data_IF_616004527562
#
_entry.id   IF_616004527562
#
_cell.length_a   1.000
_cell.length_b   1.000
_cell.length_c   1.000
_cell.angle_alpha   90.00
_cell.angle_beta   90.00
_cell.angle_gamma   90.00
#
_symmetry.space_group_name_H-M   'P 1'
#
loop_
_entity.id
_entity.type
_entity.pdbx_description
1 polymer ?
#
# COMPACT_ATOMS: atom_id res chain seq x y z
N UNK A 1 -40.19 -22.10 -49.69
CA UNK A 1 -40.16 -22.66 -48.22
C UNK A 1 -39.59 -22.28 -47.00
N UNK A 2 -40.02 -21.63 -46.10
CA UNK A 2 -39.96 -21.07 -44.93
C UNK A 2 -39.44 -22.49 -43.97
N UNK A 3 -38.86 -21.94 -43.20
CA UNK A 3 -38.81 -22.38 -41.50
C UNK A 3 -37.79 -21.26 -40.78
N UNK A 4 -38.82 -20.83 -39.77
CA UNK A 4 -38.17 -19.83 -39.29
C UNK A 4 -36.97 -20.16 -38.10
N UNK A 5 -36.32 -19.02 -37.47
CA UNK A 5 -35.55 -19.09 -36.34
C UNK A 5 -36.40 -18.82 -35.03
N UNK A 6 -37.07 -19.90 -34.18
CA UNK A 6 -38.03 -19.55 -32.80
C UNK A 6 -37.41 -18.88 -32.05
N UNK A 7 -37.80 -17.81 -31.62
CA UNK A 7 -37.37 -17.26 -30.31
C UNK A 7 -38.08 -18.31 -29.15
N UNK A 8 -37.32 -18.44 -28.22
CA UNK A 8 -37.40 -18.07 -26.73
C UNK A 8 -36.72 -18.61 -25.45
N UNK A 9 -36.41 -17.33 -24.89
CA UNK A 9 -36.48 -17.41 -23.02
C UNK A 9 -35.35 -18.12 -22.20
N UNK A 10 -34.44 -17.01 -22.02
CA UNK A 10 -33.88 -16.73 -20.89
C UNK A 10 -33.65 -18.20 -19.67
N UNK A 11 -32.59 -18.52 -19.57
CA UNK A 11 -32.28 -19.48 -18.12
C UNK A 11 -30.94 -18.37 -17.71
N UNK A 12 -31.11 -17.99 -16.34
CA UNK A 12 -29.90 -16.91 -15.70
C UNK A 12 -28.53 -18.47 -15.23
N UNK A 13 -27.37 -18.08 -15.20
CA UNK A 13 -26.79 -18.96 -14.11
C UNK A 13 -25.15 -18.84 -15.02
N UNK A 14 -24.10 -18.85 -14.75
CA UNK A 14 -23.33 -18.99 -13.30
C UNK A 14 -22.04 -17.84 -13.56
N UNK A 15 -22.21 -16.97 -12.80
CA UNK A 15 -21.28 -15.79 -12.37
C UNK A 15 -21.27 -16.29 -11.27
N UNK A 16 -19.91 -16.94 -10.82
CA UNK A 16 -19.40 -17.33 -9.65
C UNK A 16 -18.91 -15.50 -9.11
N UNK A 17 -19.69 -15.14 -8.61
CA UNK A 17 -19.17 -13.29 -8.26
C UNK A 17 -19.02 -13.55 -6.99
N UNK A 18 -18.43 -13.30 -6.13
CA UNK A 18 -18.02 -13.48 -4.67
C UNK A 18 -19.00 -12.16 -4.22
N UNK A 19 -19.49 -12.21 -3.78
CA UNK A 19 -20.36 -11.59 -2.48
C UNK A 19 -19.88 -10.46 -2.62
N UNK A 20 -20.72 -9.23 -3.25
CA UNK A 20 -21.66 -7.82 -2.75
C UNK A 20 -21.28 -7.82 -1.13
N UNK A 21 -20.71 -6.85 -0.52
CA UNK A 21 -20.77 -6.16 0.82
C UNK A 21 -21.11 -4.66 0.89
N UNK A 22 -22.42 -4.83 0.30
CA UNK A 22 -23.20 -3.10 0.50
C UNK A 22 -23.24 -3.14 1.84
N UNK A 23 -21.98 -2.20 2.72
CA UNK A 23 -21.95 -1.43 4.06
C UNK A 23 -23.09 -0.47 3.68
N UNK A 24 -24.98 -0.92 4.55
CA UNK A 24 -25.80 0.33 4.74
C UNK A 24 -25.36 0.98 5.84
N UNK A 25 -24.09 2.41 6.00
CA UNK A 25 -24.85 3.03 7.19
C UNK A 25 -25.76 4.12 6.95
N UNK A 26 -26.76 4.17 7.80
CA UNK A 26 -27.31 4.94 8.50
C UNK A 26 -26.90 5.75 9.64
N UNK A 27 -26.73 6.87 9.48
CA UNK A 27 -26.42 7.59 10.82
C UNK A 27 -27.10 8.88 10.50
N UNK A 28 -28.36 9.09 11.07
CA UNK A 28 -29.10 10.40 11.33
C UNK A 28 -28.13 11.22 12.26
N UNK A 29 -27.48 12.08 12.13
CA UNK A 29 -26.85 12.84 13.00
C UNK A 29 -25.41 13.62 12.18
N UNK A 30 -25.34 14.56 12.42
CA UNK A 30 -24.14 15.33 11.42
C UNK A 30 -23.01 15.42 12.64
N UNK A 31 -22.01 14.08 12.26
CA UNK A 31 -20.71 13.88 12.89
C UNK A 31 -19.94 15.04 12.72
N UNK A 32 -19.37 15.55 14.20
CA UNK A 32 -17.99 16.08 14.18
C UNK A 32 -17.07 15.40 13.39
N UNK A 33 -16.51 16.19 12.42
CA UNK A 33 -15.07 15.34 11.53
C UNK A 33 -14.51 14.28 12.93
N UNK A 34 -14.65 13.13 12.93
CA UNK A 34 -14.01 11.87 13.02
C UNK A 34 -12.13 12.37 12.63
N UNK A 35 -11.74 12.34 13.84
CA UNK A 35 -9.84 12.34 13.73
C UNK A 35 -9.36 11.81 12.86
N UNK A 36 -9.11 11.50 11.91
CA UNK A 36 -8.87 10.46 10.87
C UNK A 36 -7.19 10.27 11.20
N UNK A 37 -6.95 9.10 12.21
CA UNK A 37 -6.11 8.57 12.91
C UNK A 37 -5.53 7.93 12.16
N UNK A 38 -4.06 7.19 12.18
CA UNK A 38 -3.60 6.04 11.69
C UNK A 38 -3.93 4.98 12.36
N UNK A 39 -4.22 4.00 11.78
CA UNK A 39 -4.94 2.31 12.51
C UNK A 39 -3.80 1.91 13.27
N UNK A 40 -3.73 1.69 14.46
CA UNK A 40 -3.33 0.74 15.46
C UNK A 40 -2.95 -0.27 14.79
N UNK A 41 -3.30 -1.15 14.18
CA UNK A 41 -3.23 -2.41 13.33
C UNK A 41 -3.38 -2.56 11.86
N UNK A 42 -2.13 -2.86 10.90
CA UNK A 42 -2.23 -3.32 9.26
C UNK A 42 -2.51 -4.61 9.03
N UNK A 43 -3.30 -5.37 8.61
CA UNK A 43 -3.02 -6.78 8.13
C UNK A 43 -2.61 -6.69 7.14
N UNK A 44 -1.05 -7.40 6.88
CA UNK A 44 -0.09 -7.87 6.17
C UNK A 44 -0.56 -9.19 5.56
N UNK A 45 -0.43 -9.33 4.23
CA UNK A 45 0.02 -10.64 3.36
C UNK A 45 1.19 -11.02 3.31
N UNK A 46 1.92 -11.91 3.68
CA UNK A 46 2.87 -12.65 3.49
C UNK A 46 3.01 -13.84 2.20
N UNK A 47 4.00 -14.21 2.06
CA UNK A 47 4.60 -14.55 0.38
C UNK A 47 3.94 -15.68 0.01
N UNK A 48 3.39 -16.61 1.68
CA UNK A 48 2.89 -17.95 1.58
C UNK A 48 1.53 -17.71 1.55
N UNK A 49 0.75 -16.55 1.54
CA UNK A 49 -0.70 -16.11 1.69
C UNK A 49 -0.95 -15.65 2.90
N UNK A 50 -0.25 -16.06 3.49
CA UNK A 50 -1.26 -15.94 4.99
C UNK A 50 -1.15 -14.67 5.53
N UNK A 51 -2.32 -13.69 6.20
CA UNK A 51 -2.46 -12.80 6.95
C UNK A 51 -2.25 -12.27 7.94
N UNK A 52 -1.22 -10.96 8.48
CA UNK A 52 -0.94 -11.56 9.88
C UNK A 52 -1.29 -10.13 9.95
N UNK A 53 -1.68 -9.81 11.24
CA UNK A 53 -1.97 -8.50 12.12
C UNK A 53 -0.64 -7.71 12.67
N UNK A 54 0.09 -6.50 11.77
CA UNK A 54 0.64 -6.23 11.99
C UNK A 54 0.56 -4.83 12.80
N UNK A 55 1.16 -4.80 14.25
CA UNK A 55 1.06 -2.71 15.03
C UNK A 55 1.88 -1.67 14.40
N UNK A 56 0.89 -1.07 14.45
CA UNK A 56 2.19 0.46 14.05
C UNK A 56 3.00 0.37 14.66
N UNK A 57 4.11 0.87 13.97
CA UNK A 57 5.57 0.87 14.86
C UNK A 57 6.48 -0.47 14.80
N UNK A 58 5.82 -1.39 13.71
CA UNK A 58 6.67 -2.53 13.84
C UNK A 58 7.20 -2.93 12.24
N UNK A 59 7.95 -3.98 12.90
CA UNK A 59 8.63 -4.18 11.24
C UNK A 59 9.13 -5.36 11.26
N UNK A 60 9.86 -6.01 10.18
CA UNK A 60 10.37 -7.35 9.75
C UNK A 60 11.82 -7.21 10.52
N UNK A 61 11.55 -7.99 11.98
CA UNK A 61 12.96 -8.37 12.74
C UNK A 61 14.64 -9.20 11.70
N UNK A 62 13.80 -9.28 10.67
CA UNK A 62 15.01 -10.17 9.93
C UNK A 62 15.71 -9.06 8.56
N UNK A 63 15.10 -8.12 8.99
CA UNK A 63 15.78 -6.70 8.14
C UNK A 63 16.03 -5.03 9.12
N UNK A 64 15.94 -5.75 10.38
CA UNK A 64 16.49 -4.61 11.04
C UNK A 64 17.70 -4.09 11.04
N UNK A 65 18.20 -3.14 11.22
CA UNK A 65 19.40 -2.34 11.06
C UNK A 65 20.33 -2.31 9.60
N UNK A 66 19.05 -1.92 8.53
CA UNK A 66 19.77 -2.68 7.16
C UNK A 66 19.01 -1.78 6.41
N UNK A 67 19.60 -1.32 5.17
CA UNK A 67 19.56 -0.13 3.97
C UNK A 67 19.00 -1.49 3.01
N UNK A 68 18.20 -1.24 2.21
CA UNK A 68 17.86 -2.20 1.02
C UNK A 68 17.62 -1.15 -0.64
N UNK A 69 17.75 -1.61 -1.68
CA UNK A 69 17.83 -1.30 -2.63
C UNK A 69 16.96 -2.40 -3.22
N UNK A 70 15.90 -1.86 -3.99
CA UNK A 70 14.73 -3.00 -4.55
C UNK A 70 14.52 -2.60 -6.13
N UNK A 71 14.96 -3.70 -6.45
CA UNK A 71 15.11 -3.39 -8.13
C UNK A 71 13.98 -4.15 -8.55
N UNK A 72 13.33 -3.42 -9.84
CA UNK A 72 12.61 -4.65 -10.69
C UNK A 72 13.07 -5.81 -11.31
N UNK A 73 12.57 -7.50 -10.96
CA UNK A 73 12.96 -8.17 -11.76
C UNK A 73 13.10 -7.93 -13.31
N UNK A 74 12.66 -7.51 -14.04
CA UNK A 74 12.38 -7.43 -15.61
C UNK A 74 13.44 -6.69 -16.23
N UNK A 75 13.89 -5.41 -15.61
CA UNK A 75 14.53 -4.65 -16.17
C UNK A 75 15.51 -3.97 -15.18
N UNK A 76 16.06 -4.60 -14.22
CA UNK A 76 17.00 -3.96 -12.80
C UNK A 76 16.59 -2.33 -12.40
N UNK A 77 16.10 -2.38 -13.20
CA UNK A 77 15.29 -0.59 -12.54
C UNK A 77 15.25 -0.34 -11.29
N UNK A 78 15.81 0.62 -10.23
CA UNK A 78 15.42 1.01 -9.26
C UNK A 78 14.39 1.50 -9.15
N UNK A 79 13.51 1.15 -7.84
CA UNK A 79 12.06 1.56 -7.57
C UNK A 79 12.09 2.05 -6.39
N UNK A 80 12.31 2.18 -5.06
CA UNK A 80 12.56 2.53 -4.13
C UNK A 80 13.87 1.88 -3.15
N UNK A 81 14.68 3.09 -2.35
CA UNK A 81 15.40 1.86 -0.96
C UNK A 81 14.75 2.40 -0.06
N UNK A 82 14.31 1.11 0.84
CA UNK A 82 13.93 1.24 2.03
C UNK A 82 15.17 0.97 3.15
N UNK A 83 14.99 2.10 4.08
CA UNK A 83 15.70 2.22 5.24
C UNK A 83 15.15 1.06 6.82
N UNK A 84 15.50 0.32 7.59
CA UNK A 84 14.74 -0.10 8.44
C UNK A 84 15.88 0.06 9.61
N UNK A 85 14.55 0.32 10.94
CA UNK A 85 15.96 0.81 12.32
C UNK A 85 15.79 -0.13 12.87
N UNK A 86 16.11 -0.42 14.27
CA UNK A 86 16.46 -1.48 14.82
C UNK A 86 15.67 -2.18 15.37
N UNK A 87 14.55 -2.00 15.37
CA UNK A 87 12.86 -3.00 15.31
C UNK A 87 12.72 -3.41 14.21
N UNK A 88 12.88 -3.24 13.24
CA UNK A 88 13.00 -3.66 11.85
C UNK A 88 12.03 -2.31 10.91
N UNK A 89 11.41 -1.57 11.89
CA UNK A 89 10.47 -0.50 11.44
C UNK A 89 11.31 0.09 10.04
N UNK A 90 10.17 0.25 8.61
CA UNK A 90 10.54 1.41 7.84
C UNK A 90 11.06 2.44 8.62
N UNK A 91 11.94 3.05 8.62
CA UNK A 91 12.31 4.52 8.74
C UNK A 91 12.25 5.51 7.58
N UNK A 92 12.50 4.76 6.56
CA UNK A 92 12.82 5.86 5.60
C UNK A 92 12.43 5.31 4.02
N UNK A 93 11.15 5.73 3.36
CA UNK A 93 11.82 5.18 1.84
C UNK A 93 12.55 6.69 1.24
N UNK A 94 13.49 6.05 0.57
CA UNK A 94 13.94 7.13 -0.10
C UNK A 94 14.09 6.54 -1.47
N UNK A 95 15.10 7.63 -2.27
CA UNK A 95 15.33 7.49 -3.72
C UNK A 95 14.02 7.12 -4.55
N UNK A 96 12.60 7.92 -4.25
CA UNK A 96 11.35 6.95 -4.49
C UNK A 96 11.34 7.17 -5.83
N UNK A 97 11.37 6.22 -6.86
CA UNK A 97 11.08 5.60 -8.55
C UNK A 97 10.00 5.35 -8.83
N UNK A 98 9.15 4.30 -7.80
CA UNK A 98 8.25 4.01 -7.84
C UNK A 98 7.10 4.29 -7.19
N UNK A 99 6.93 4.67 -5.83
CA UNK A 99 5.44 4.96 -5.68
C UNK A 99 5.16 6.55 -5.42
N UNK A 100 4.49 6.94 -6.68
CA UNK A 100 4.30 8.37 -6.79
C UNK A 100 4.97 9.54 -6.49
N UNK A 101 6.32 8.92 -7.36
CA UNK A 101 7.49 10.86 -7.16
C UNK A 101 7.43 12.04 -7.74
N UNK A 102 6.25 12.02 -8.55
CA UNK A 102 5.72 13.10 -8.67
C UNK A 102 5.29 13.89 -7.85
N UNK A 103 4.82 13.09 -7.24
CA UNK A 103 3.45 13.61 -6.12
C UNK A 103 4.33 13.43 -4.34
N UNK A 104 4.81 12.44 -3.94
CA UNK A 104 5.49 12.96 -3.01
C UNK A 104 7.19 13.10 -2.94
N UNK A 105 7.57 13.38 -3.56
CA UNK A 105 8.94 13.62 -3.70
C UNK A 105 9.91 12.11 -3.43
N UNK A 106 11.21 12.13 -3.74
CA UNK A 106 12.61 11.63 -3.73
C UNK A 106 12.35 10.36 -2.19
N UNK A 107 11.83 11.29 -1.32
CA UNK A 107 11.83 10.70 0.30
C UNK A 107 10.21 10.66 0.84
N UNK A 108 9.78 9.41 1.54
CA UNK A 108 8.63 9.74 2.53
C UNK A 108 9.38 8.93 3.51
N UNK A 109 8.26 9.80 4.84
CA UNK A 109 9.00 9.64 5.91
C UNK A 109 7.57 8.85 6.84
N UNK A 110 7.76 7.93 7.58
CA UNK A 110 7.22 7.11 8.40
C UNK A 110 7.15 7.73 9.67
N UNK A 111 6.66 8.64 10.15
CA UNK A 111 7.02 9.26 11.75
C UNK A 111 5.97 10.07 12.31
N UNK A 112 4.55 9.75 11.82
CA UNK A 112 3.21 10.39 12.15
C UNK A 112 3.24 11.91 11.95
N UNK A 113 4.39 12.55 11.86
CA UNK A 113 4.68 13.99 11.23
C UNK A 113 3.98 14.55 10.08
N UNK A 114 3.47 15.40 9.60
CA UNK A 114 2.67 15.92 8.52
C UNK A 114 4.09 16.60 7.65
N UNK A 115 3.65 15.46 6.60
CA UNK A 115 5.02 16.38 5.60
C UNK A 115 4.22 16.57 4.19
N UNK A 116 4.59 17.44 3.05
CA UNK A 116 4.16 18.35 2.53
C UNK A 116 4.63 17.68 1.06
N UNK A 117 3.21 17.22 -0.04
CA UNK A 117 3.57 16.90 -0.85
C UNK A 117 4.33 18.18 -1.91
N UNK A 118 4.94 17.12 -3.16
CA UNK A 118 5.54 17.70 -4.26
C UNK A 118 4.55 18.52 -5.05
N UNK A 119 3.37 17.84 -5.56
CA UNK A 119 2.27 18.15 -5.99
C UNK A 119 0.61 17.34 -5.30
N UNK A 120 -0.38 17.93 -5.71
CA UNK A 120 -0.59 19.23 -5.80
C UNK A 120 -0.12 20.41 -4.54
N UNK A 121 -0.06 21.64 -4.23
CA UNK A 121 0.19 22.52 -3.34
C UNK A 121 -0.72 22.36 -2.44
N UNK A 122 -0.25 22.44 -0.83
CA UNK A 122 -1.25 22.38 0.41
C UNK A 122 -1.62 20.96 0.65
N UNK A 123 -0.96 19.88 -0.61
CA UNK A 123 -1.17 18.55 0.10
C UNK A 123 -0.16 18.46 1.16
N UNK A 124 -0.32 17.20 2.28
CA UNK A 124 0.29 16.77 3.02
C UNK A 124 0.04 15.42 3.76
N UNK A 125 1.01 14.55 4.25
CA UNK A 125 0.58 13.11 4.22
C UNK A 125 1.08 13.22 5.96
N UNK A 126 0.67 11.88 6.46
CA UNK A 126 0.95 11.32 7.51
C UNK A 126 1.31 10.23 7.47
N UNK A 127 2.05 9.41 7.85
CA UNK A 127 2.49 8.13 7.67
C UNK A 127 2.97 7.37 8.82
N UNK A 128 2.58 6.00 8.98
CA UNK A 128 3.30 5.07 10.03
C UNK A 128 3.31 3.95 9.35
N UNK A 129 4.88 2.61 10.02
CA UNK A 129 5.48 1.79 9.39
C UNK A 129 4.39 0.42 10.37
N UNK A 130 4.47 -0.08 9.47
CA UNK A 130 4.11 -1.70 9.60
C UNK A 130 4.93 -2.77 8.90
N UNK A 131 5.04 -4.04 10.15
CA UNK A 131 5.85 -5.14 9.62
C UNK A 131 5.68 -6.61 10.34
N UNK A 132 6.66 -7.87 9.82
CA UNK A 132 6.37 -8.19 10.52
C UNK A 132 6.91 -9.73 9.63
N UNK A 133 8.34 -10.67 10.21
CA UNK A 133 8.80 -11.86 10.03
C UNK A 133 8.20 -12.94 10.31
N UNK A 134 7.85 -14.38 9.49
CA UNK A 134 7.09 -15.42 9.88
C UNK A 134 8.55 -16.37 9.09
N UNK A 135 9.52 -16.79 10.07
CA UNK A 135 10.67 -17.20 9.35
C UNK A 135 11.18 -16.70 8.44
N UNK A 136 12.16 -17.03 7.09
CA UNK A 136 12.63 -16.28 6.48
C UNK A 136 11.88 -15.47 5.58
N UNK A 137 10.06 -15.48 5.96
CA UNK A 137 9.14 -14.59 5.26
C UNK A 137 9.04 -13.29 6.01
N UNK A 138 8.74 -12.18 5.47
CA UNK A 138 8.21 -10.85 5.70
C UNK A 138 7.72 -10.18 4.97
N UNK A 139 6.71 -9.50 5.71
CA UNK A 139 6.07 -8.45 4.61
C UNK A 139 5.72 -6.69 5.81
N UNK A 140 6.70 -5.66 5.14
CA UNK A 140 6.82 -4.21 5.45
C UNK A 140 5.51 -3.50 4.69
N UNK A 141 4.97 -2.55 5.53
CA UNK A 141 4.05 -1.45 4.61
C UNK A 141 4.40 0.14 5.33
N UNK A 142 4.01 1.04 4.30
CA UNK A 142 4.23 2.35 4.69
C UNK A 142 2.78 2.19 4.66
N UNK A 143 1.73 2.78 5.56
CA UNK A 143 -0.02 3.25 5.77
C UNK A 143 0.15 5.06 5.47
N UNK A 144 -0.27 5.75 4.85
CA UNK A 144 -0.44 7.49 4.55
C UNK A 144 -1.90 7.54 4.95
N UNK A 145 -2.29 8.48 5.58
CA UNK A 145 -3.34 9.27 5.33
C UNK A 145 -3.01 10.45 4.22
N UNK A 146 -3.40 11.27 3.87
CA UNK A 146 -3.57 12.85 2.90
C UNK A 146 -4.83 13.74 3.32
N UNK A 147 -4.02 14.63 2.93
CA UNK A 147 -5.32 16.09 3.31
C UNK A 147 -4.74 17.02 2.30
N UNK A 148 -5.40 17.61 1.52
CA UNK A 148 -5.29 19.48 1.19
C UNK A 148 -5.88 20.54 2.24
N UNK A 149 -5.06 21.19 2.33
CA UNK A 149 -5.69 22.40 3.54
C UNK A 149 -6.14 21.09 4.64
N UNK A 150 -7.71 21.81 5.22
CA UNK A 150 -7.98 20.52 6.58
C UNK A 150 -8.94 19.75 5.74
N UNK A 151 -8.85 19.41 4.56
CA UNK A 151 -9.35 18.45 3.96
C UNK A 151 -9.13 17.32 4.03
N UNK A 152 -9.62 16.23 4.32
CA UNK A 152 -8.91 14.50 4.63
C UNK A 152 -9.06 14.42 2.97
N UNK A 153 -8.47 13.97 1.82
CA UNK A 153 -8.67 13.73 0.77
C UNK A 153 -8.35 11.90 1.09
N UNK A 154 -7.98 11.27 1.54
CA UNK A 154 -7.65 9.54 1.05
C UNK A 154 -6.54 9.17 1.91
N UNK A 155 -6.23 7.61 1.77
CA UNK A 155 -4.99 6.92 1.75
C UNK A 155 -4.31 6.59 0.68
N UNK A 156 -2.94 5.93 1.34
CA UNK A 156 -2.00 5.42 0.39
C UNK A 156 -1.65 4.12 0.75
N UNK A 157 -0.81 2.92 0.56
CA UNK A 157 -0.18 1.68 1.26
C UNK A 157 1.07 1.93 -0.31
N UNK A 158 2.14 2.13 0.51
CA UNK A 158 3.65 0.86 -0.30
C UNK A 158 3.68 -0.19 0.53
N UNK A 159 4.32 -1.17 0.05
CA UNK A 159 4.50 -2.38 0.87
C UNK A 159 5.85 -3.47 0.28
N UNK A 160 6.15 -3.85 0.30
CA UNK A 160 7.46 -4.92 0.43
C UNK A 160 7.18 -6.20 1.31
N UNK A 161 6.93 -6.98 0.17
CA UNK A 161 6.69 -8.55 1.07
C UNK A 161 7.68 -9.91 0.44
N UNK A 162 8.18 -10.27 0.86
CA UNK A 162 9.20 -11.58 0.15
C UNK A 162 9.81 -12.59 1.30
N UNK A 163 10.98 -13.12 0.72
CA UNK A 163 11.99 -13.82 1.62
C UNK A 163 13.49 -13.43 1.34
N UNK A 164 13.73 -13.70 2.30
CA UNK A 164 14.98 -12.86 2.96
C UNK A 164 16.06 -14.22 2.82
N UNK A 165 17.25 -14.42 2.05
CA UNK A 165 18.30 -14.82 2.02
C UNK A 165 19.74 -14.31 2.03
N UNK A 166 20.17 -13.66 3.00
CA UNK A 166 21.35 -13.49 3.76
C UNK A 166 21.40 -12.06 2.73
N UNK A 167 22.23 -11.15 1.86
CA UNK A 167 22.38 -9.82 1.41
C UNK A 167 20.77 -9.79 0.65
N UNK A 168 20.29 -10.41 -0.07
CA UNK A 168 19.45 -10.49 -0.92
C UNK A 168 18.10 -10.61 -0.28
N UNK A 169 17.25 -10.01 -0.90
CA UNK A 169 15.69 -10.58 -0.68
C UNK A 169 14.74 -10.79 -2.14
N UNK A 170 13.91 -11.43 -2.43
CA UNK A 170 13.08 -11.92 -3.35
C UNK A 170 11.62 -11.71 -3.43
N UNK A 171 10.86 -11.07 -4.22
CA UNK A 171 9.30 -10.78 -3.52
C UNK A 171 8.68 -9.78 -4.29
N UNK A 172 8.07 -8.94 -3.89
CA UNK A 172 6.70 -8.37 -4.79
C UNK A 172 6.81 -6.06 -3.90
N UNK A 173 6.96 -5.55 -4.44
CA UNK A 173 6.68 -4.74 -4.21
C UNK A 173 5.36 -3.91 -4.69
N UNK A 174 4.46 -3.50 -3.78
CA UNK A 174 3.44 -3.12 -4.26
C UNK A 174 3.14 -1.61 -3.94
N UNK A 175 1.86 -0.64 -4.60
CA UNK A 175 1.18 0.31 -4.32
C UNK A 175 0.07 0.63 -4.12
N UNK A 176 -0.41 1.19 -3.46
CA UNK A 176 -1.99 1.59 -3.81
C UNK A 176 -2.72 2.79 -2.90
N UNK A 177 -3.09 3.94 -3.99
CA UNK A 177 -3.88 5.15 -3.35
C UNK A 177 -5.29 4.85 -3.54
N UNK A 178 -5.61 5.96 -2.29
CA UNK A 178 -7.66 6.05 -2.96
C UNK A 178 -7.57 7.57 -2.26
N UNK A 179 -7.56 8.20 -3.41
CA UNK A 179 -7.78 10.02 -3.11
C UNK A 179 -8.98 10.17 -4.19
N UNK A 180 -9.69 11.63 -3.19
CA UNK A 180 -10.59 12.10 -3.88
C UNK A 180 -10.25 13.14 -3.43
N UNK A 181 -10.84 14.22 -5.17
CA UNK A 181 -10.53 15.43 -4.93
C UNK A 181 -12.07 16.44 -5.14
N UNK A 182 -12.49 17.05 -4.52
CA UNK A 182 -13.72 17.59 -4.74
C UNK A 182 -14.00 16.52 -5.89
N UNK A 183 -14.75 16.30 -7.14
CA UNK A 183 -15.55 15.94 -7.99
C UNK A 183 -14.90 14.88 -8.51
N UNK A 184 -13.42 14.76 -8.26
CA UNK A 184 -12.56 14.01 -8.71
C UNK A 184 -12.19 12.13 -7.48
N UNK A 185 -12.33 11.22 -8.11
CA UNK A 185 -11.63 9.83 -7.59
C UNK A 185 -10.47 9.56 -8.18
N UNK A 186 -9.29 9.65 -7.99
CA UNK A 186 -8.18 8.69 -8.14
C UNK A 186 -8.16 7.59 -7.26
N UNK A 187 -7.97 6.29 -7.91
CA UNK A 187 -7.43 5.15 -7.60
C UNK A 187 -5.95 4.83 -8.33
N UNK A 188 -4.81 4.42 -7.44
CA UNK A 188 -3.28 4.37 -8.40
C UNK A 188 -3.06 3.27 -7.82
N UNK A 189 -3.03 2.08 -8.57
CA UNK A 189 -2.12 0.99 -8.24
C UNK A 189 -1.50 0.14 -8.85
N UNK A 190 -0.42 -0.01 -8.43
CA UNK A 190 0.92 -1.18 -9.40
C UNK A 190 1.80 -1.74 -8.63
N UNK A 191 2.45 -3.10 -8.84
CA UNK A 191 2.61 -4.19 -8.50
C UNK A 191 3.85 -4.41 -9.12
N UNK A 192 5.31 -4.62 -8.82
CA UNK A 192 6.14 -5.18 -9.53
C UNK A 192 6.62 -6.96 -8.71
N UNK A 193 7.08 -7.66 -9.46
CA UNK A 193 8.51 -8.38 -8.98
C UNK A 193 9.53 -8.23 -8.68
N UNK A 194 10.43 -8.30 -7.58
CA UNK A 194 12.01 -7.14 -7.31
C UNK A 194 12.83 -8.46 -6.67
N UNK A 195 13.85 -7.54 -7.08
CA UNK A 195 14.99 -8.75 -6.06
C UNK A 195 15.84 -7.26 -5.92
N UNK A 196 15.60 -7.32 -4.21
CA UNK A 196 16.42 -6.60 -3.02
C UNK A 196 18.18 -6.89 -2.86
N UNK A 197 18.99 -5.90 -2.60
CA UNK A 197 20.17 -6.46 -2.81
C UNK A 197 20.36 -5.02 -1.14
N UNK A 198 20.97 -5.50 -0.33
CA UNK A 198 21.81 -5.08 1.27
C UNK A 198 22.75 -4.26 0.44
N UNK A 199 22.36 -2.85 1.23
CA UNK A 199 23.66 -1.29 0.98
C UNK A 199 24.08 -1.50 1.95
N UNK A 200 24.07 -1.69 3.17
CA UNK A 200 25.00 -1.37 4.69
C UNK A 200 26.85 -1.32 4.55
#
# INVERSE_FOLDING_TARGET
MASKPQTKRWAAGWISGSMLLAMVVLVAGCPAPEEVTLPETLDIEMPDGTVVAARIDTGPSSLANSTWACYRKDNNALIVRVEFGADGCITRFFDNAGYSPSHLGAEVFPDFEPHAFVIPANAYYRAAAYGKSAGPHFGAALFMHTWWGDEYIGHGVAYVRGTVSGDTFEGIFGYSTQLRFADWFGSLSDQYQIHAVRED
#
